data_IF_161369922668
#
_entry.id   IF_161369922668
#
_cell.length_a   1.000
_cell.length_b   1.000
_cell.length_c   1.000
_cell.angle_alpha   90.00
_cell.angle_beta   90.00
_cell.angle_gamma   90.00
#
_symmetry.space_group_name_H-M   'P 1'
#
loop_
_entity.id
_entity.type
_entity.pdbx_description
1 polymer ?
#
# COMPACT_ATOMS: atom_id res chain seq x y z
N UNK A 1 3.73 -32.56 -53.54
CA UNK A 1 2.48 -32.45 -52.33
C UNK A 1 3.55 -31.74 -51.37
N UNK A 2 3.66 -30.37 -51.73
CA UNK A 2 4.43 -29.23 -51.03
C UNK A 2 3.89 -28.85 -49.79
N UNK A 3 4.34 -29.37 -48.22
CA UNK A 3 3.73 -29.22 -46.77
C UNK A 3 3.88 -28.03 -47.19
N UNK A 4 3.05 -26.60 -46.97
CA UNK A 4 3.53 -25.25 -45.89
C UNK A 4 3.58 -25.54 -44.66
N UNK A 5 4.41 -25.42 -43.86
CA UNK A 5 4.38 -25.12 -42.77
C UNK A 5 4.26 -23.65 -41.98
N UNK A 6 2.99 -23.31 -41.76
CA UNK A 6 2.45 -22.30 -41.31
C UNK A 6 3.03 -22.18 -39.86
N UNK A 7 4.33 -20.97 -39.42
CA UNK A 7 4.88 -20.84 -38.59
C UNK A 7 3.82 -19.96 -37.71
N UNK A 8 2.67 -19.97 -36.88
CA UNK A 8 2.96 -19.10 -35.54
C UNK A 8 3.82 -18.32 -35.21
N UNK A 9 3.37 -17.12 -35.36
CA UNK A 9 4.36 -16.31 -34.49
C UNK A 9 3.69 -15.96 -33.27
N UNK A 10 3.34 -16.23 -32.24
CA UNK A 10 3.15 -15.64 -31.04
C UNK A 10 3.98 -14.68 -30.50
N UNK A 11 3.26 -13.65 -31.26
CA UNK A 11 3.51 -12.17 -30.61
C UNK A 11 3.01 -12.41 -28.77
N UNK A 12 4.06 -12.42 -28.02
CA UNK A 12 4.44 -11.66 -26.56
C UNK A 12 3.57 -10.71 -26.19
N UNK A 13 1.91 -10.45 -25.97
CA UNK A 13 1.69 -9.36 -25.41
C UNK A 13 2.30 -9.30 -24.36
N UNK A 14 2.79 -8.16 -24.21
CA UNK A 14 3.24 -7.52 -23.12
C UNK A 14 2.09 -6.80 -22.82
N UNK A 15 1.66 -7.43 -21.65
CA UNK A 15 0.10 -7.18 -20.76
C UNK A 15 0.77 -5.71 -19.85
N UNK A 16 0.59 -4.42 -19.88
CA UNK A 16 1.26 -3.65 -19.18
C UNK A 16 0.24 -3.65 -17.68
N UNK A 17 0.82 -3.04 -16.75
CA UNK A 17 -0.02 -2.97 -16.00
C UNK A 17 -1.17 -2.04 -15.76
N UNK A 18 -2.45 -1.77 -15.33
CA UNK A 18 -3.48 -0.92 -15.50
C UNK A 18 -3.44 -0.05 -14.65
N UNK A 19 -3.71 1.14 -14.93
CA UNK A 19 -3.20 2.40 -13.87
C UNK A 19 -4.67 3.36 -13.91
N UNK A 20 -4.72 3.28 -12.58
CA UNK A 20 -6.15 4.17 -12.28
C UNK A 20 -5.82 5.77 -11.85
N UNK A 21 -6.09 6.31 -12.08
CA UNK A 21 -6.18 7.57 -11.18
C UNK A 21 -7.30 8.08 -10.76
N UNK A 22 -7.30 8.29 -9.62
CA UNK A 22 -8.34 8.71 -8.34
C UNK A 22 -8.62 10.30 -7.99
N UNK A 23 -9.20 10.60 -8.06
CA UNK A 23 -9.20 12.27 -7.75
C UNK A 23 -10.19 12.50 -6.77
N UNK A 24 -9.42 13.40 -5.66
CA UNK A 24 -9.93 13.65 -3.79
C UNK A 24 -9.78 14.85 -3.80
N UNK A 25 -10.66 15.73 -3.11
CA UNK A 25 -10.93 17.06 -2.54
C UNK A 25 -11.40 17.85 -3.67
N UNK A 26 -11.75 19.34 -3.38
CA UNK A 26 -12.38 20.16 -4.69
C UNK A 26 -11.33 21.37 -4.44
N UNK A 27 -11.07 22.24 -5.88
CA UNK A 27 -11.03 23.48 -5.77
C UNK A 27 -9.11 23.52 -5.40
N UNK A 28 -8.67 24.12 -4.94
CA UNK A 28 -7.15 24.38 -4.90
C UNK A 28 -7.14 22.91 -4.08
N UNK A 29 -7.94 22.92 -3.38
CA UNK A 29 -7.37 21.33 -2.51
C UNK A 29 -7.13 20.06 -2.99
N UNK A 30 -7.87 20.04 -4.51
CA UNK A 30 -7.59 18.69 -4.87
C UNK A 30 -6.55 17.86 -5.25
N UNK A 31 -6.30 16.65 -5.35
CA UNK A 31 -5.40 16.29 -5.92
C UNK A 31 -5.64 14.85 -6.07
N UNK A 32 -4.62 14.12 -6.19
CA UNK A 32 -4.85 12.45 -7.51
C UNK A 32 -4.16 11.72 -6.83
N UNK A 33 -3.85 10.25 -6.73
CA UNK A 33 -3.33 9.35 -6.45
C UNK A 33 -3.41 8.08 -7.54
N UNK A 34 -2.39 8.24 -8.22
CA UNK A 34 -1.89 6.66 -9.12
C UNK A 34 -2.28 5.64 -8.79
N UNK A 35 -3.19 4.43 -8.82
CA UNK A 35 -2.77 3.47 -8.41
C UNK A 35 -2.35 2.29 -9.55
N UNK A 36 -1.60 1.50 -9.47
CA UNK A 36 -1.38 0.35 -10.38
C UNK A 36 -2.14 -0.96 -9.77
N UNK A 37 -2.89 -1.64 -10.92
CA UNK A 37 -3.36 -2.79 -10.42
C UNK A 37 -2.45 -4.19 -10.67
N UNK A 38 -2.82 -4.81 -9.10
CA UNK A 38 -2.53 -5.70 -8.94
C UNK A 38 -3.07 -7.30 -9.55
N UNK A 39 -2.62 -7.72 -10.18
CA UNK A 39 -3.22 -9.16 -10.71
C UNK A 39 -3.01 -10.10 -10.04
N UNK A 40 -3.32 -11.34 -10.36
CA UNK A 40 -2.96 -12.81 -10.40
C UNK A 40 -3.48 -13.07 -9.01
N UNK A 41 -4.56 -13.08 -9.07
CA UNK A 41 -5.37 -13.35 -7.74
C UNK A 41 -5.39 -14.61 -7.24
N UNK A 42 -5.85 -15.56 -6.06
CA UNK A 42 -5.21 -16.22 -5.88
C UNK A 42 -3.85 -17.54 -5.77
N UNK A 43 -3.07 -16.53 -6.07
CA UNK A 43 -1.28 -16.98 -5.95
C UNK A 43 -0.93 -17.57 -5.16
N UNK A 44 0.13 -18.82 -5.19
CA UNK A 44 0.62 -19.19 -4.35
C UNK A 44 1.71 -18.07 -3.40
N UNK A 45 1.83 -18.24 -2.51
CA UNK A 45 2.21 -17.21 -1.31
C UNK A 45 4.15 -17.56 -1.81
N UNK A 46 4.86 -17.00 -1.57
CA UNK A 46 6.81 -16.48 -1.60
C UNK A 46 6.92 -17.45 -0.30
N UNK A 47 7.95 -18.25 -0.69
CA UNK A 47 8.09 -19.32 0.88
C UNK A 47 9.46 -19.19 0.65
N UNK A 48 10.24 -18.37 0.29
CA UNK A 48 11.76 -17.72 0.36
C UNK A 48 11.88 -16.22 0.95
N UNK A 49 10.85 -15.40 0.85
CA UNK A 49 10.63 -14.02 1.58
C UNK A 49 10.80 -14.33 3.01
N UNK A 50 10.49 -13.19 3.70
CA UNK A 50 9.88 -12.64 5.13
C UNK A 50 8.80 -11.54 5.12
N UNK A 51 7.86 -12.30 6.21
CA UNK A 51 7.54 -13.67 7.05
C UNK A 51 7.24 -14.80 5.98
N UNK A 52 7.31 -15.78 6.19
CA UNK A 52 7.57 -17.74 5.76
C UNK A 52 6.53 -18.09 5.80
N UNK A 53 5.55 -18.19 5.19
CA UNK A 53 4.81 -17.84 3.67
C UNK A 53 4.26 -16.38 3.85
N UNK A 54 4.83 -15.61 2.66
CA UNK A 54 4.04 -14.17 2.57
C UNK A 54 3.59 -14.12 1.19
N UNK A 55 2.73 -13.06 0.87
CA UNK A 55 2.49 -12.27 -0.88
C UNK A 55 1.15 -13.52 -1.03
N UNK A 56 0.50 -13.96 -0.51
CA UNK A 56 -0.41 -14.47 -1.15
C UNK A 56 -1.67 -13.60 -1.00
N UNK A 57 -2.72 -13.67 -1.92
CA UNK A 57 -3.51 -12.73 -2.23
C UNK A 57 -4.80 -13.09 -3.24
N UNK A 58 -5.83 -13.12 -2.66
CA UNK A 58 -7.22 -14.01 -2.89
C UNK A 58 -7.68 -13.45 -4.16
N UNK A 59 -7.73 -11.44 -4.04
CA UNK A 59 -8.19 -11.28 -5.08
C UNK A 59 -6.95 -10.20 -5.99
N UNK A 60 -7.83 -9.78 -7.14
CA UNK A 60 -7.01 -8.14 -7.65
C UNK A 60 -7.70 -7.18 -7.46
N UNK A 61 -6.46 -6.30 -6.68
CA UNK A 61 -6.54 -5.24 -6.10
C UNK A 61 -5.71 -3.84 -6.74
N UNK A 62 -5.99 -2.97 -6.19
CA UNK A 62 -4.89 -1.75 -7.03
C UNK A 62 -4.13 -1.33 -5.50
N UNK A 63 -3.05 -0.71 -6.09
CA UNK A 63 -1.99 -0.46 -4.66
C UNK A 63 -1.48 1.34 -5.19
N UNK A 64 -1.40 2.47 -4.56
CA UNK A 64 -0.57 3.08 -4.75
C UNK A 64 0.45 3.22 -5.70
N UNK A 65 0.83 3.79 -7.03
CA UNK A 65 2.23 3.67 -7.50
C UNK A 65 3.07 3.99 -6.44
N UNK A 66 2.80 5.55 -5.87
CA UNK A 66 3.94 5.75 -4.89
C UNK A 66 3.67 5.88 -3.83
N UNK A 67 4.49 6.33 -2.93
CA UNK A 67 4.17 6.78 -1.71
C UNK A 67 3.51 7.73 -1.70
N UNK A 68 2.65 8.43 -0.14
CA UNK A 68 1.63 8.82 -0.11
C UNK A 68 2.69 10.48 0.12
N UNK A 69 2.53 11.62 -0.96
CA UNK A 69 3.10 13.17 -0.90
C UNK A 69 2.84 13.90 0.05
N UNK A 70 4.15 14.40 0.93
CA UNK A 70 3.68 15.54 1.47
C UNK A 70 2.42 16.72 1.08
N UNK A 71 2.57 16.80 -0.06
CA UNK A 71 1.67 18.40 -0.81
C UNK A 71 0.17 17.42 -0.53
N UNK A 72 -0.06 15.94 -0.77
CA UNK A 72 -1.08 15.41 -0.62
C UNK A 72 -1.55 15.51 0.86
N UNK A 73 -0.89 15.40 1.70
CA UNK A 73 -1.39 15.66 3.41
C UNK A 73 -1.60 16.94 3.14
N UNK A 74 -0.78 18.11 2.47
CA UNK A 74 -0.69 19.59 3.19
C UNK A 74 -2.39 20.02 2.18
N UNK A 75 -2.58 19.54 1.00
CA UNK A 75 -3.55 19.55 0.69
C UNK A 75 -5.60 19.04 1.74
N UNK A 76 -4.93 18.04 2.25
CA UNK A 76 -5.88 17.42 3.28
C UNK A 76 -5.92 18.27 4.52
N UNK A 77 -5.01 18.83 4.95
CA UNK A 77 -5.24 19.50 6.18
C UNK A 77 -5.96 20.98 5.55
N UNK A 78 -5.43 21.70 4.52
CA UNK A 78 -5.95 22.67 3.89
C UNK A 78 -7.38 22.81 3.97
N UNK A 79 -8.02 21.45 4.03
CA UNK A 79 -9.42 21.33 3.42
C UNK A 79 -10.31 21.33 4.84
N UNK A 80 -9.66 22.03 5.62
CA UNK A 80 -10.42 21.86 7.31
C UNK A 80 -10.53 20.59 8.08
N UNK A 81 -9.25 19.95 7.37
CA UNK A 81 -9.48 18.23 7.69
C UNK A 81 -8.78 17.87 9.38
N UNK A 82 -7.65 17.14 9.20
CA UNK A 82 -7.38 15.94 10.71
C UNK A 82 -6.29 16.90 10.97
N UNK A 83 -5.60 17.78 9.90
CA UNK A 83 -4.27 18.51 11.56
C UNK A 83 -3.32 17.89 11.35
N UNK A 84 -2.83 17.10 10.22
CA UNK A 84 -2.22 16.05 10.21
C UNK A 84 -0.38 16.84 10.59
N UNK A 85 0.25 16.54 11.15
CA UNK A 85 1.74 16.95 11.58
C UNK A 85 2.78 15.96 10.72
N UNK A 86 3.74 16.18 10.22
CA UNK A 86 4.19 15.53 9.19
C UNK A 86 6.08 15.76 10.41
N UNK A 87 7.23 15.17 10.10
CA UNK A 87 8.21 15.86 10.09
C UNK A 87 9.10 16.84 9.33
N UNK A 88 9.89 17.41 10.17
CA UNK A 88 9.82 18.76 9.32
C UNK A 88 11.56 18.15 9.09
N UNK A 89 11.53 17.66 7.67
CA UNK A 89 12.92 16.92 7.14
C UNK A 89 13.90 18.11 6.78
N UNK A 90 13.71 19.61 6.65
CA UNK A 90 14.65 20.53 6.29
C UNK A 90 15.23 21.01 7.42
N UNK A 91 14.15 21.43 8.87
CA UNK A 91 14.73 21.62 10.76
C UNK A 91 15.93 20.26 11.03
N UNK A 92 15.50 19.61 10.34
CA UNK A 92 16.67 18.24 11.18
C UNK A 92 17.30 17.77 10.07
N UNK A 93 17.90 18.78 8.83
CA UNK A 93 18.91 18.56 8.00
C UNK A 93 18.61 17.17 7.04
N UNK A 94 17.86 16.61 7.18
CA UNK A 94 17.09 14.90 6.75
C UNK A 94 16.93 15.40 5.03
N UNK A 95 17.09 16.71 4.46
CA UNK A 95 16.71 16.70 3.05
C UNK A 95 16.25 17.91 2.82
N UNK A 96 14.66 17.98 1.99
CA UNK A 96 13.79 19.36 2.37
C UNK A 96 12.47 19.03 2.58
N UNK A 97 11.71 20.00 2.58
CA UNK A 97 9.93 19.58 3.09
C UNK A 97 9.03 19.63 1.19
N UNK A 98 9.94 19.92 0.11
CA UNK A 98 8.90 19.66 -0.91
C UNK A 98 8.05 18.77 -0.85
N UNK A 99 6.69 19.37 -1.37
CA UNK A 99 5.38 18.83 -2.00
C UNK A 99 5.73 17.55 -2.36
N UNK A 100 6.52 17.16 -3.54
CA UNK A 100 6.93 15.78 -3.82
C UNK A 100 7.70 14.65 -3.16
N UNK A 101 8.11 15.16 -1.77
CA UNK A 101 8.58 14.21 -0.66
C UNK A 101 7.92 13.30 -0.22
N UNK A 102 8.15 12.34 -0.05
CA UNK A 102 7.67 11.15 0.81
C UNK A 102 6.97 11.82 2.22
N UNK A 103 5.94 11.58 2.63
CA UNK A 103 5.06 12.48 3.92
C UNK A 103 5.74 11.26 5.23
N UNK A 104 6.00 11.96 5.97
CA UNK A 104 6.64 11.01 7.47
C UNK A 104 6.59 11.64 8.56
N UNK A 105 6.96 10.96 9.02
CA UNK A 105 6.73 11.36 10.73
C UNK A 105 4.95 11.18 11.20
N UNK A 106 4.21 10.42 10.88
CA UNK A 106 3.08 9.95 10.97
C UNK A 106 2.64 9.09 11.82
N UNK A 107 1.90 8.67 12.67
CA UNK A 107 1.52 7.81 13.78
C UNK A 107 0.89 7.14 12.79
N UNK A 108 0.91 5.09 12.77
CA UNK A 108 -0.25 4.29 12.11
C UNK A 108 -1.45 4.46 12.06
N UNK A 109 -1.82 5.15 13.53
CA UNK A 109 -2.92 5.68 13.65
C UNK A 109 -3.71 7.28 13.47
N UNK A 110 -2.61 8.53 13.32
CA UNK A 110 -3.04 9.26 12.26
C UNK A 110 -3.07 9.21 10.68
N UNK A 111 -2.21 8.47 9.63
CA UNK A 111 -2.07 7.38 8.48
C UNK A 111 -4.12 6.85 8.33
N UNK A 112 -4.11 5.78 9.31
CA UNK A 112 -5.18 5.12 9.89
C UNK A 112 -6.85 6.25 9.53
N UNK A 113 -6.49 7.34 10.01
CA UNK A 113 -7.40 8.62 9.73
C UNK A 113 -7.56 9.53 8.39
N UNK A 114 -6.10 9.47 8.14
CA UNK A 114 -6.27 9.86 7.01
C UNK A 114 -6.73 8.99 5.25
N UNK A 115 -6.68 7.85 5.73
CA UNK A 115 -7.09 6.26 5.31
C UNK A 115 -8.89 6.68 5.39
N UNK A 116 -9.40 7.11 6.61
CA UNK A 116 -11.08 7.25 6.52
C UNK A 116 -11.05 8.25 6.08
N UNK A 117 -10.47 9.35 6.12
CA UNK A 117 -11.08 10.57 5.14
C UNK A 117 -11.02 10.28 3.71
N UNK A 118 -10.32 9.59 2.93
CA UNK A 118 -10.25 9.09 1.68
C UNK A 118 -11.36 8.46 1.68
N UNK A 119 -12.09 7.54 2.57
CA UNK A 119 -13.16 6.71 1.75
C UNK A 119 -14.40 7.57 2.19
N UNK A 120 -14.37 8.20 3.41
CA UNK A 120 -15.69 9.22 3.81
C UNK A 120 -15.84 10.14 3.11
N UNK A 121 -14.94 10.68 2.57
CA UNK A 121 -14.89 11.64 1.35
C UNK A 121 -15.30 11.85 0.31
N UNK A 122 -15.01 10.72 -0.26
CA UNK A 122 -15.93 9.74 -1.09
C UNK A 122 -17.12 8.64 -1.11
N UNK A 123 -17.67 8.87 -0.28
CA UNK A 123 -18.96 8.24 -0.33
C UNK A 123 -18.78 6.73 0.54
N UNK A 124 -17.41 5.92 0.80
CA UNK A 124 -17.06 5.14 1.07
C UNK A 124 -17.52 4.86 2.57
N UNK A 125 -17.43 3.84 3.57
CA UNK A 125 -17.28 3.39 4.79
C UNK A 125 -16.34 3.81 5.49
N UNK A 126 -15.48 4.27 6.61
CA UNK A 126 -14.57 4.56 7.12
C UNK A 126 -13.83 2.63 7.48
N UNK A 127 -12.47 3.02 7.10
CA UNK A 127 -11.72 1.75 7.04
C UNK A 127 -11.41 0.87 8.48
N UNK A 128 -11.19 2.12 9.07
CA UNK A 128 -10.72 2.26 10.39
C UNK A 128 -11.62 2.75 11.75
N UNK A 129 -12.08 1.86 12.55
CA UNK A 129 -12.60 2.44 13.67
C UNK A 129 -12.21 2.94 14.89
N UNK A 130 -12.64 4.21 15.44
CA UNK A 130 -11.83 4.96 16.59
C UNK A 130 -12.96 5.18 17.26
N UNK A 131 -13.05 4.97 18.47
CA UNK A 131 -13.63 5.58 19.57
C UNK A 131 -14.40 7.11 19.60
N UNK A 132 -15.20 7.97 20.32
CA UNK A 132 -15.29 9.21 20.46
C UNK A 132 -13.83 10.03 21.35
N UNK A 133 -12.92 9.07 21.56
CA UNK A 133 -12.11 9.87 22.01
C UNK A 133 -10.64 9.55 21.14
N UNK A 134 -11.09 9.26 20.29
CA UNK A 134 -9.53 8.89 19.24
C UNK A 134 -8.97 7.95 19.58
N UNK A 135 -9.52 6.50 20.55
CA UNK A 135 -8.56 5.66 20.33
C UNK A 135 -9.16 4.56 19.60
N UNK A 136 -8.13 4.02 18.65
CA UNK A 136 -8.39 3.03 17.92
C UNK A 136 -9.28 1.67 18.38
N UNK A 137 -9.82 0.74 17.86
CA UNK A 137 -11.13 0.01 17.87
C UNK A 137 -10.73 -1.11 16.73
N UNK A 138 -11.02 -2.45 17.36
CA UNK A 138 -11.51 -3.61 16.39
C UNK A 138 -13.12 -3.33 15.73
N UNK A 139 -13.26 -3.49 14.47
CA UNK A 139 -14.88 -3.95 14.19
C UNK A 139 -14.80 -5.14 15.26
N UNK A 140 -16.26 -4.90 15.03
CA UNK A 140 -16.72 -6.24 16.15
C UNK A 140 -18.43 -7.04 15.26
N UNK A 141 -18.86 -8.18 15.23
CA UNK A 141 -19.73 -8.69 14.93
C UNK A 141 -21.33 -7.86 14.70
N UNK A 142 -21.06 -7.10 15.65
CA UNK A 142 -22.29 -6.01 15.92
C UNK A 142 -22.36 -4.76 14.66
N UNK A 143 -21.26 -4.60 13.98
CA UNK A 143 -20.54 -3.71 12.91
C UNK A 143 -21.01 -3.72 11.50
N UNK A 144 -21.79 -3.24 10.76
CA UNK A 144 -21.44 -3.23 9.60
C UNK A 144 -20.38 -3.61 8.69
N UNK A 145 -19.95 -4.05 7.88
CA UNK A 145 -18.93 -4.43 7.56
C UNK A 145 -17.76 -5.33 8.23
N UNK A 146 -17.98 -5.64 9.28
CA UNK A 146 -17.28 -6.92 9.82
C UNK A 146 -17.00 -7.89 9.13
N UNK A 147 -15.08 -8.24 9.38
CA UNK A 147 -15.05 -9.36 8.52
C UNK A 147 -14.01 -10.20 9.69
N UNK A 148 -14.73 -11.19 9.94
CA UNK A 148 -13.94 -12.13 11.40
C UNK A 148 -12.19 -12.41 10.84
N UNK A 149 -11.71 -12.75 9.30
CA UNK A 149 -10.91 -12.55 9.28
C UNK A 149 -9.80 -11.35 9.11
N UNK A 150 -10.02 -10.48 9.13
CA UNK A 150 -9.37 -9.09 9.27
C UNK A 150 -10.56 -8.17 10.49
N UNK A 151 -10.20 -8.13 11.72
CA UNK A 151 -11.50 -7.01 12.11
C UNK A 151 -10.42 -6.08 12.56
N UNK A 152 -9.45 -5.63 11.79
CA UNK A 152 -8.47 -4.14 11.56
C UNK A 152 -9.56 -3.00 10.74
N UNK A 153 -10.11 -3.59 9.91
CA UNK A 153 -10.21 -2.62 8.57
C UNK A 153 -12.02 -3.61 8.26
N UNK A 154 -12.54 -2.53 7.69
CA UNK A 154 -13.86 -2.31 7.50
C UNK A 154 -13.99 -3.43 6.18
N UNK A 155 -15.22 -4.41 6.00
CA UNK A 155 -15.05 -4.76 4.30
C UNK A 155 -15.62 -3.60 3.52
N UNK A 156 -16.34 -2.94 3.82
CA UNK A 156 -17.09 -1.95 2.86
C UNK A 156 -16.00 -0.64 2.53
N UNK A 157 -14.34 -0.76 3.28
CA UNK A 157 -13.55 0.29 2.99
C UNK A 157 -13.01 0.15 1.37
N UNK A 158 -13.10 1.26 0.40
CA UNK A 158 -12.32 0.99 -0.91
C UNK A 158 -11.07 1.17 -0.28
N UNK A 159 -10.99 2.19 0.37
CA UNK A 159 -8.97 2.63 0.62
C UNK A 159 -8.95 1.94 2.28
N UNK A 160 -7.11 1.66 1.72
CA UNK A 160 -7.22 0.82 3.20
C UNK A 160 -5.62 1.16 3.06
N UNK A 161 -4.88 0.80 4.47
CA UNK A 161 -3.45 0.78 4.52
C UNK A 161 -3.42 -0.81 4.42
N UNK A 162 -2.26 -1.18 2.93
CA UNK A 162 -1.81 -2.22 2.46
C UNK A 162 -1.44 -3.43 3.65
N UNK A 163 -2.06 -4.64 3.73
CA UNK A 163 -1.46 -5.42 4.41
C UNK A 163 -0.22 -6.16 3.91
N UNK A 164 0.58 -6.95 4.95
CA UNK A 164 1.82 -7.55 4.25
C UNK A 164 1.86 -8.21 3.04
N UNK A 165 0.83 -9.44 3.33
CA UNK A 165 0.58 -9.62 1.73
C UNK A 165 0.40 -8.77 0.57
N UNK A 166 -0.38 -7.95 0.55
CA UNK A 166 -0.90 -7.03 -0.26
C UNK A 166 0.15 -6.13 -0.87
N UNK A 167 1.34 -5.62 0.41
CA UNK A 167 2.26 -4.45 0.00
C UNK A 167 3.30 -5.29 -0.58
N UNK A 168 3.64 -6.74 0.08
CA UNK A 168 4.47 -7.47 -0.26
C UNK A 168 4.55 -8.20 -1.89
N UNK A 169 3.29 -8.62 -2.26
CA UNK A 169 2.92 -8.98 -3.98
C UNK A 169 3.05 -7.69 -4.66
N UNK A 170 2.62 -6.41 -4.50
CA UNK A 170 2.85 -5.73 -5.40
C UNK A 170 4.37 -4.99 -5.47
N UNK A 171 5.05 -5.09 -4.50
CA UNK A 171 6.53 -5.15 -4.44
C UNK A 171 7.81 -6.16 -5.10
N UNK A 172 7.35 -7.00 -4.42
CA UNK A 172 7.64 -8.08 -5.14
C UNK A 172 7.32 -9.33 -6.16
N UNK A 173 6.12 -9.30 -6.16
CA UNK A 173 5.28 -10.37 -7.15
C UNK A 173 5.50 -10.01 -8.58
N UNK A 174 5.27 -10.55 -9.63
CA UNK A 174 4.58 -10.40 -10.80
C UNK A 174 3.55 -11.02 -11.33
N UNK A 175 2.96 -10.39 -12.32
CA UNK A 175 1.98 -11.40 -13.37
C UNK A 175 2.13 -12.96 -13.77
N UNK A 176 3.01 -13.29 -13.45
CA UNK A 176 3.74 -14.45 -14.51
C UNK A 176 3.79 -15.80 -12.78
N UNK A 177 3.25 -15.03 -11.79
CA UNK A 177 3.69 -15.46 -10.39
C UNK A 177 5.21 -15.48 -9.87
N UNK A 178 5.91 -14.99 -10.95
CA UNK A 178 7.46 -14.86 -9.96
C UNK A 178 7.19 -14.07 -9.23
N UNK A 179 8.47 -14.50 -7.94
CA UNK A 179 8.84 -13.61 -6.83
C UNK A 179 10.41 -13.17 -7.11
N UNK A 180 10.12 -11.61 -6.70
CA UNK A 180 11.70 -11.50 -6.86
C UNK A 180 12.44 -10.66 -5.70
N UNK A 181 14.04 -10.66 -5.63
CA UNK A 181 14.40 -10.04 -4.18
C UNK A 181 14.10 -8.81 -4.14
N UNK A 182 14.29 -8.02 -4.66
CA UNK A 182 13.70 -6.56 -4.74
C UNK A 182 12.59 -5.92 -5.82
N UNK A 183 12.09 -5.02 -5.29
CA UNK A 183 10.92 -4.48 -5.51
C UNK A 183 11.09 -3.54 -6.79
N UNK A 184 12.38 -3.84 -7.49
CA UNK A 184 12.86 -3.35 -9.02
C UNK A 184 12.32 -4.47 -9.76
N UNK A 185 11.64 -5.87 -9.81
CA UNK A 185 11.59 -6.51 -11.24
C UNK A 185 12.85 -7.22 -10.82
N UNK A 186 13.58 -7.40 -10.43
CA UNK A 186 14.98 -8.31 -10.11
C UNK A 186 15.19 -9.23 -9.26
N UNK A 187 15.88 -9.96 -9.17
CA UNK A 187 17.07 -10.59 -8.23
C UNK A 187 18.29 -10.14 -7.97
N UNK A 188 18.92 -9.59 -9.24
CA UNK A 188 20.19 -8.34 -8.86
C UNK A 188 19.75 -7.14 -7.93
N UNK A 189 20.34 -7.16 -7.09
CA UNK A 189 21.12 -6.02 -6.16
C UNK A 189 21.05 -4.87 -7.27
N UNK A 190 19.90 -3.88 -6.76
CA UNK A 190 19.82 -2.54 -7.52
C UNK A 190 20.84 -1.46 -7.41
N UNK A 191 21.13 -0.85 -8.35
CA UNK A 191 22.21 0.26 -8.00
C UNK A 191 21.73 1.59 -7.36
N UNK A 192 22.35 1.84 -6.26
CA UNK A 192 22.12 2.80 -5.30
C UNK A 192 22.14 4.08 -6.31
N UNK A 193 20.87 4.91 -5.93
CA UNK A 193 20.97 6.27 -7.06
C UNK A 193 20.26 7.94 -5.35
N UNK A 194 21.05 8.71 -5.95
CA UNK A 194 19.86 9.85 -5.11
C UNK A 194 19.04 9.54 -5.24
N UNK A 195 18.35 9.78 -6.87
CA UNK A 195 16.84 9.71 -7.31
C UNK A 195 17.03 9.29 -8.62
N UNK A 196 15.91 9.13 -9.61
CA UNK A 196 16.20 9.06 -11.05
C UNK A 196 14.30 7.64 -11.21
N UNK A 197 14.75 7.40 -12.17
CA UNK A 197 13.24 6.37 -12.63
C UNK A 197 14.68 5.18 -13.37
N UNK A 198 15.36 4.94 -13.81
CA UNK A 198 16.32 4.19 -14.40
C UNK A 198 15.82 2.38 -13.78
N UNK A 199 15.29 1.76 -14.55
CA UNK A 199 15.61 0.76 -14.11
C UNK A 199 16.52 -0.30 -13.14
N UNK A 200 16.02 -1.12 -12.24
CA UNK A 200 17.11 -2.15 -11.42
C UNK A 200 17.89 -0.62 -10.30
N UNK A 201 17.56 0.53 -10.04
CA UNK A 201 18.01 1.61 -9.59
C UNK A 201 17.23 1.47 -8.33
N UNK A 202 17.74 2.40 -6.95
CA UNK A 202 16.67 2.03 -5.51
C UNK A 202 16.90 3.59 -4.71
N UNK A 203 16.65 3.77 -4.41
CA UNK A 203 16.91 5.26 -3.17
C UNK A 203 18.06 4.78 -1.72
N UNK A 204 18.83 4.19 -1.75
CA UNK A 204 19.87 3.34 -0.67
C UNK A 204 20.89 4.11 -0.58
N UNK A 205 21.45 3.83 0.56
CA UNK A 205 23.18 3.95 0.66
C UNK A 205 23.64 5.46 0.87
N UNK A 206 22.42 5.98 0.83
CA UNK A 206 22.71 7.87 0.80
C UNK A 206 22.77 8.24 2.08
N UNK A 207 23.82 9.43 1.98
CA UNK A 207 23.88 10.37 2.94
C UNK A 207 22.56 10.64 4.26
N UNK A 208 22.49 10.85 5.23
CA UNK A 208 21.47 11.21 6.02
C UNK A 208 20.95 12.50 5.54
N UNK A 209 21.81 13.40 5.30
CA UNK A 209 21.55 14.86 5.07
C UNK A 209 21.17 14.98 3.66
N UNK A 210 21.33 13.63 2.69
CA UNK A 210 20.42 13.92 1.41
C UNK A 210 18.79 13.69 1.24
N UNK A 211 18.21 13.07 2.51
CA UNK A 211 16.97 12.95 2.68
C UNK A 211 16.44 12.22 1.86
N UNK A 212 15.16 11.22 1.58
CA UNK A 212 14.48 10.61 0.53
C UNK A 212 14.59 11.24 -0.83
N UNK A 213 14.36 10.23 -1.96
CA UNK A 213 13.86 11.54 -3.33
C UNK A 213 12.47 11.57 -3.38
N UNK A 214 12.00 12.38 -4.38
CA UNK A 214 10.56 12.60 -4.55
C UNK A 214 9.85 11.09 -4.56
N UNK A 215 8.52 11.30 -4.02
CA UNK A 215 8.17 10.01 -4.69
C UNK A 215 8.01 9.24 -5.82
N UNK A 216 7.83 10.26 -6.73
CA UNK A 216 7.40 9.52 -8.48
C UNK A 216 9.58 9.85 -9.27
N UNK A 217 10.55 10.01 -8.35
CA UNK A 217 11.47 9.92 -9.05
C UNK A 217 12.56 9.11 -7.85
N UNK A 218 11.95 8.30 -7.42
CA UNK A 218 12.68 7.13 -5.99
C UNK A 218 13.02 6.15 -6.82
N UNK A 219 13.57 5.61 -8.05
CA UNK A 219 14.30 4.53 -9.01
C UNK A 219 13.39 3.55 -9.56
N UNK A 220 14.24 2.76 -10.10
CA UNK A 220 13.50 1.87 -10.72
C UNK A 220 11.74 1.32 -10.52
N UNK A 221 10.85 0.97 -10.88
CA UNK A 221 9.31 0.02 -10.98
C UNK A 221 9.39 -1.29 -10.25
N UNK A 222 8.92 -1.64 -9.64
CA UNK A 222 8.40 -3.07 -9.63
C UNK A 222 7.88 -3.55 -10.80
N UNK A 223 7.61 -5.18 -10.85
CA UNK A 223 7.21 -5.69 -11.99
C UNK A 223 5.64 -5.52 -12.01
N UNK A 224 5.11 -5.06 -11.06
CA UNK A 224 3.28 -4.46 -11.11
C UNK A 224 3.73 -3.07 -11.40
N UNK A 225 5.20 -2.61 -11.20
CA UNK A 225 4.96 -0.62 -11.69
C UNK A 225 4.78 0.29 -10.40
N UNK A 226 4.62 -0.19 -9.47
CA UNK A 226 5.23 0.67 -8.08
C UNK A 226 6.19 1.12 -8.06
N UNK A 227 6.45 2.24 -7.68
CA UNK A 227 7.88 3.06 -7.02
C UNK A 227 8.19 2.99 -5.17
N UNK A 228 9.40 2.79 -5.02
CA UNK A 228 10.13 3.54 -3.79
C UNK A 228 9.73 2.24 -3.05
N UNK A 229 9.25 0.81 -3.34
CA UNK A 229 9.20 -0.63 -2.06
C UNK A 229 10.49 -0.86 -2.01
N UNK A 230 11.65 -0.39 -2.61
CA UNK A 230 13.23 -0.46 -2.73
C UNK A 230 13.95 0.49 -1.80
N UNK A 231 14.23 0.72 -0.95
CA UNK A 231 14.72 2.19 0.19
C UNK A 231 13.43 3.03 -0.23
N UNK A 232 13.94 4.48 -0.31
CA UNK A 232 13.39 6.00 0.10
C UNK A 232 13.02 5.76 1.35
N UNK A 233 11.69 5.37 1.92
CA UNK A 233 11.63 5.25 2.78
C UNK A 233 10.76 3.91 3.71
N UNK A 234 10.39 3.76 4.99
CA UNK A 234 10.53 2.94 5.28
C UNK A 234 8.27 2.82 5.35
N UNK A 235 7.35 2.09 4.68
CA UNK A 235 6.51 1.97 4.76
C UNK A 235 5.51 1.24 5.90
N UNK A 236 4.75 1.82 6.43
CA UNK A 236 3.65 0.80 7.36
C UNK A 236 2.67 -0.06 6.69
N UNK A 237 2.78 -0.84 6.86
CA UNK A 237 1.32 -2.15 6.69
C UNK A 237 0.34 -2.18 7.38
N UNK A 238 -0.94 -2.58 7.56
CA UNK A 238 -1.92 -2.18 8.32
C UNK A 238 -1.11 -3.92 9.25
N UNK A 239 -0.71 -5.04 8.75
CA UNK A 239 -0.05 -6.10 9.54
C UNK A 239 0.71 -5.80 11.24
N UNK A 240 -0.19 -5.87 12.31
CA UNK A 240 0.71 -6.13 13.74
C UNK A 240 0.91 -7.28 14.11
N UNK A 241 1.85 -7.23 14.94
CA UNK A 241 2.92 -8.45 15.46
C UNK A 241 1.71 -8.44 16.58
N UNK A 242 1.17 -8.02 17.70
CA UNK A 242 0.42 -8.89 18.61
C UNK A 242 -0.77 -7.42 19.25
N UNK A 243 -1.49 -7.60 19.16
CA UNK A 243 -2.63 -6.33 19.74
C UNK A 243 -2.63 -6.01 18.76
N UNK A 244 -3.97 -4.49 19.01
CA UNK A 244 -4.76 -3.52 18.53
C UNK A 244 -3.22 -2.65 18.23
N UNK A 245 -2.66 -2.06 19.31
CA UNK A 245 -1.99 -1.18 19.98
C UNK A 245 -0.08 -1.25 19.89
N UNK A 246 -0.21 -2.26 19.36
CA UNK A 246 1.57 -3.16 19.34
C UNK A 246 1.98 -2.65 17.65
N UNK A 247 3.15 -2.83 17.62
CA UNK A 247 3.85 -2.40 16.91
C UNK A 247 3.44 -2.86 15.32
N UNK A 248 3.83 -2.07 14.15
CA UNK A 248 2.86 -2.31 13.02
C UNK A 248 4.32 -2.64 11.71
N UNK A 249 3.85 -3.59 11.24
CA UNK A 249 5.15 -3.63 10.66
C UNK A 249 5.79 -2.86 9.49
N UNK A 250 6.59 -2.41 9.48
CA UNK A 250 7.22 -1.38 8.15
C UNK A 250 8.27 -2.33 7.32
N UNK A 251 7.78 -2.08 5.88
CA UNK A 251 8.57 -2.70 4.76
C UNK A 251 9.54 -1.70 3.82
N UNK A 252 10.38 -2.06 2.71
CA UNK A 252 11.29 -1.41 2.07
C UNK A 252 12.33 -0.83 2.34
N UNK A 253 12.98 -0.83 3.69
CA UNK A 253 13.98 0.10 3.71
C UNK A 253 14.12 1.69 3.99
N UNK A 254 15.35 2.43 3.78
CA UNK A 254 15.14 3.85 3.76
C UNK A 254 16.53 4.13 3.55
N UNK A 255 16.11 5.56 2.84
CA UNK A 255 17.16 6.30 2.33
C UNK A 255 18.73 5.68 2.15
N UNK A 256 19.03 6.05 3.84
CA UNK A 256 20.00 5.52 4.52
C UNK A 256 21.00 4.51 4.23
N UNK A 257 19.50 3.36 4.37
CA UNK A 257 20.16 2.16 4.50
C UNK A 257 21.06 1.47 4.09
N UNK A 258 22.14 0.86 4.31
CA UNK A 258 23.69 0.53 3.62
C UNK A 258 23.09 -0.93 3.15
N UNK A 259 22.84 -1.96 4.01
CA UNK A 259 22.67 -3.55 3.58
C UNK A 259 21.19 -3.46 2.79
N UNK A 260 21.89 -4.83 1.92
CA UNK A 260 20.90 -4.83 0.79
C UNK A 260 19.72 -5.83 1.33
N UNK A 261 19.84 -6.48 2.09
CA UNK A 261 19.14 -7.15 3.02
C UNK A 261 18.06 -6.57 3.09
N UNK A 262 18.17 -5.68 3.84
CA UNK A 262 17.17 -4.58 4.41
C UNK A 262 15.96 -3.90 3.49
N UNK A 263 16.94 -4.05 2.37
CA UNK A 263 15.97 -3.45 1.24
C UNK A 263 15.54 -4.55 0.52
N UNK A 264 15.41 -5.64 0.86
CA UNK A 264 14.97 -6.84 0.14
C UNK A 264 13.95 -7.79 0.42
N UNK A 265 13.11 -8.71 -0.16
CA UNK A 265 12.27 -9.40 0.23
C UNK A 265 12.42 -10.27 1.13
N UNK A 266 13.41 -10.44 1.65
CA UNK A 266 13.86 -11.07 3.16
C UNK A 266 14.13 -10.37 4.59
N UNK A 267 13.26 -9.09 4.10
CA UNK A 267 13.42 -8.38 5.86
C UNK A 267 12.41 -7.90 5.63
N UNK A 268 11.80 -7.57 7.08
CA UNK A 268 10.64 -6.77 8.10
C UNK A 268 11.25 -6.50 8.99
N UNK A 269 11.21 -5.22 9.30
CA UNK A 269 10.79 -5.05 10.83
C UNK A 269 9.75 -4.35 11.21
N UNK A 270 9.29 -3.85 12.79
CA UNK A 270 8.30 -3.73 13.27
C UNK A 270 8.74 -2.02 13.83
N UNK A 271 7.28 -1.24 13.90
CA UNK A 271 7.49 0.27 14.31
C UNK A 271 6.29 0.01 15.60
N UNK A 272 6.53 1.12 16.64
CA UNK A 272 5.23 1.59 17.14
C UNK A 272 3.89 1.99 16.83
N UNK A 273 3.11 1.81 16.85
CA UNK A 273 1.85 2.53 15.94
C UNK A 273 2.01 3.89 16.13
N UNK A 274 1.79 4.21 17.86
CA UNK A 274 2.19 5.47 18.15
C UNK A 274 3.00 6.19 18.07
N UNK A 275 4.06 6.01 17.42
CA UNK A 275 5.13 6.52 17.24
C UNK A 275 5.30 6.78 15.62
N UNK A 276 5.94 8.24 15.16
CA UNK A 276 6.55 8.07 13.69
C UNK A 276 7.62 8.83 13.74
N UNK A 277 8.72 8.76 12.76
CA UNK A 277 9.60 8.93 12.44
C UNK A 277 9.76 9.48 10.78
N UNK A 278 11.04 10.24 11.24
CA UNK A 278 11.86 10.86 9.72
C UNK A 278 11.35 10.25 8.62
N UNK A 279 11.95 8.62 8.82
CA UNK A 279 12.06 7.63 7.94
C UNK A 279 11.41 6.27 7.34
N UNK A 280 9.93 6.41 7.91
CA UNK A 280 8.39 6.14 8.00
C UNK A 280 8.09 6.75 7.49
N UNK A 281 7.08 6.51 5.91
CA UNK A 281 6.06 6.60 5.02
C UNK A 281 4.96 5.70 5.07
N UNK A 282 4.43 6.12 3.73
CA UNK A 282 3.22 4.81 4.16
C UNK A 282 2.63 4.93 2.51
N UNK A 283 1.87 3.79 2.09
CA UNK A 283 1.24 4.29 0.42
C UNK A 283 -0.40 2.84 0.53
N UNK A 284 -1.13 3.82 -0.30
CA UNK A 284 -2.31 3.17 -0.27
C UNK A 284 -2.67 2.17 -0.80
N UNK A 285 -3.88 0.79 -0.24
CA UNK A 285 -4.01 -0.13 -1.33
C UNK A 285 -5.57 0.42 -1.30
N UNK A 286 -6.19 0.10 -2.70
CA UNK A 286 -7.86 0.07 -3.08
C UNK A 286 -8.00 -1.28 -3.26
N UNK A 287 -8.74 -2.02 -1.99
CA UNK A 287 -9.54 -3.21 -2.59
C UNK A 287 -10.85 -3.34 -3.09
N UNK A 288 -10.91 -4.12 -3.74
CA UNK A 288 -12.61 -4.35 -4.54
C UNK A 288 -13.36 -4.11 -3.46
N UNK A 289 -14.93 -3.63 -4.10
CA UNK A 289 -15.92 -3.44 -3.53
C UNK A 289 -16.59 -4.39 -3.02
N UNK A 290 -17.16 -4.47 -2.30
CA UNK A 290 -18.29 -6.04 -1.86
C UNK A 290 -19.12 -5.59 -3.01
N UNK A 291 -19.11 -6.90 -3.88
CA UNK A 291 -19.97 -6.83 -4.90
C UNK A 291 -21.15 -6.92 -3.89
N UNK A 292 -22.85 -6.01 -5.28
CA UNK A 292 -24.02 -6.00 -5.22
C UNK A 292 -24.49 -7.41 -4.98
N UNK A 293 -23.67 -8.84 -5.36
CA UNK A 293 -24.05 -9.40 -5.82
C UNK A 293 -24.27 -10.66 -4.15
N UNK A 294 -23.23 -10.20 -3.66
CA UNK A 294 -22.83 -10.47 -2.14
C UNK A 294 -23.54 -9.47 -1.57
N UNK A 295 -23.82 -8.26 -0.91
CA UNK A 295 -25.17 -7.95 -0.10
C UNK A 295 -26.49 -8.35 -0.42
N UNK A 296 -26.98 -8.91 -1.61
CA UNK A 296 -27.66 -9.63 -2.42
C UNK A 296 -28.37 -10.81 -1.86
N UNK A 297 -26.85 -11.81 -1.68
CA UNK A 297 -26.81 -13.35 -0.82
C UNK A 297 -27.31 -13.09 0.38
N UNK A 298 -26.33 -12.08 1.42
CA UNK A 298 -26.92 -12.00 2.66
C UNK A 298 -28.59 -11.76 3.00
N UNK A 299 -28.75 -10.72 2.12
CA UNK A 299 -30.37 -10.00 2.19
C UNK A 299 -31.18 -11.28 1.99
N UNK A 300 -31.32 -12.01 0.69
CA UNK A 300 -31.84 -13.20 0.55
C UNK A 300 -32.03 -14.22 1.45
N UNK A 301 -30.55 -14.63 1.66
CA UNK A 301 -30.42 -15.51 3.05
C UNK A 301 -31.41 -15.36 4.68
N UNK A 302 -31.02 -13.94 4.78
CA UNK A 302 -31.66 -13.16 6.21
C UNK A 302 -33.25 -13.41 5.94
N UNK A 303 -33.98 -12.97 4.90
CA UNK A 303 -34.83 -13.27 4.68
C UNK A 303 -35.41 -14.46 4.16
N UNK A 304 -35.36 -15.34 3.99
CA UNK A 304 -35.02 -16.58 4.00
C UNK A 304 -35.32 -17.85 6.01
N UNK A 305 -34.29 -17.57 6.86
CA UNK A 305 -34.39 -17.58 7.51
C UNK A 305 -35.14 -16.91 8.91
N UNK A 306 -35.44 -15.62 7.93
CA UNK A 306 -37.11 -15.21 8.76
C UNK A 306 -38.29 -15.77 8.10
N UNK A 307 -38.46 -16.64 7.54
CA UNK A 307 -39.64 -17.20 7.35
C UNK A 307 -39.87 -18.02 7.60
N UNK A 308 -38.91 -19.32 7.94
CA UNK A 308 -38.96 -20.72 8.52
C UNK A 308 -39.24 -20.26 9.81
N UNK A 309 -39.06 -19.29 10.65
CA UNK A 309 -39.89 -18.85 12.04
C UNK A 309 -41.39 -18.48 11.87
N UNK A 310 -42.04 -18.86 11.36
CA UNK A 310 -43.62 -18.30 11.44
C UNK A 310 -43.42 -19.52 10.36
N UNK A 311 -43.58 -20.54 10.44
CA UNK A 311 -44.73 -21.77 9.46
C UNK A 311 -44.19 -22.68 11.14
#
# INVERSE_FOLDING_TARGET
>A
MRLFLMMVLLGSLSVKAQTITEIFGTGANQFSIEFVQIGNAGNAADITGTPNPVGSVGYVYNIAKYEVSRGIIEKVNASGGLGIAMWDMAAWGFGSNEANQPATGMSWFTIARFVNYLNTSTGFQAAYKFDSNNNFQLWTSSDVGFNVSNPFRNSLAKYVIPNSDEWYKAAYGSLNGTWYNYATGSDSIPSAVTNGTIANTAVYNQWIHSGPAAVNDAGGLSAFGTMAQTGNVWEFTETFVSGPDDPREVRGGQWTQQSTDVISSNYQHVYGANGGNADIGFRIAMVPEPSALSLLAVGLGGFAVMRHRRS
#
